data_IF_052289201726
#
_entry.id   IF_052289201726
#
_cell.length_a   1.000
_cell.length_b   1.000
_cell.length_c   1.000
_cell.angle_alpha   90.00
_cell.angle_beta   90.00
_cell.angle_gamma   90.00
#
_symmetry.space_group_name_H-M   'P 1'
#
loop_
_entity.id
_entity.type
_entity.pdbx_description
1 polymer ?
#
# COMPACT_ATOMS: atom_id res chain seq x y z
N UNK A 1 5.85 -2.53 -18.55
CA UNK A 1 6.18 -2.73 -16.92
C UNK A 1 6.06 -1.13 -15.94
N UNK A 2 6.29 -1.13 -15.35
CA UNK A 2 5.86 0.29 -14.69
C UNK A 2 7.15 0.44 -13.27
N UNK A 3 7.92 1.40 -13.52
CA UNK A 3 9.15 2.32 -12.88
C UNK A 3 8.27 2.93 -11.50
N UNK A 4 8.82 1.49 -10.27
CA UNK A 4 8.27 2.17 -8.84
C UNK A 4 9.79 2.14 -8.05
N UNK A 5 9.23 2.81 -7.14
CA UNK A 5 10.46 2.26 -5.98
C UNK A 5 9.57 1.93 -4.90
N UNK A 6 9.17 0.93 -4.35
CA UNK A 6 8.29 0.61 -3.34
C UNK A 6 9.14 0.31 -1.60
N UNK A 7 8.59 0.51 -0.54
CA UNK A 7 8.94 0.69 0.65
C UNK A 7 10.21 0.86 0.63
N UNK A 8 10.28 2.39 0.43
CA UNK A 8 11.74 3.25 0.53
C UNK A 8 11.40 4.16 2.34
N UNK A 9 12.82 4.16 2.93
CA UNK A 9 13.44 3.66 2.85
C UNK A 9 13.99 1.99 3.22
N UNK A 10 14.51 1.24 2.66
CA UNK A 10 14.12 0.13 2.06
C UNK A 10 15.22 -1.25 3.13
N UNK A 11 15.99 -0.25 4.21
CA UNK A 11 16.83 -0.98 5.20
C UNK A 11 17.26 -0.51 6.90
N UNK A 12 16.25 0.90 6.88
CA UNK A 12 16.28 1.66 8.14
C UNK A 12 14.88 1.99 8.15
N UNK A 13 14.41 2.55 9.92
CA UNK A 13 13.27 3.29 9.58
C UNK A 13 12.73 4.50 9.33
N UNK A 14 12.13 4.97 9.06
CA UNK A 14 11.25 6.23 8.46
C UNK A 14 11.95 7.39 9.05
N UNK A 15 11.71 6.84 10.23
CA UNK A 15 11.84 7.83 12.26
C UNK A 15 13.02 8.12 11.67
N UNK A 16 13.98 7.33 11.42
CA UNK A 16 15.35 7.52 11.21
C UNK A 16 16.51 8.14 10.49
N UNK A 17 15.70 8.04 9.11
CA UNK A 17 16.90 8.67 7.90
C UNK A 17 15.69 9.81 7.45
N UNK A 18 14.97 10.35 7.94
CA UNK A 18 14.04 11.25 7.84
C UNK A 18 13.19 11.91 8.85
N UNK A 19 13.43 12.35 9.81
CA UNK A 19 13.06 12.61 10.89
C UNK A 19 11.81 13.72 10.78
N UNK A 20 11.70 15.18 9.94
CA UNK A 20 11.56 16.19 10.00
C UNK A 20 10.34 15.26 9.08
N UNK A 21 10.74 14.97 8.14
CA UNK A 21 9.25 14.46 7.39
C UNK A 21 8.50 13.21 7.98
N UNK A 22 8.85 12.19 8.64
CA UNK A 22 7.64 11.74 9.80
C UNK A 22 7.28 12.19 10.83
N UNK A 23 8.26 13.06 11.22
CA UNK A 23 7.19 14.31 12.01
C UNK A 23 6.13 14.89 11.44
N UNK A 24 6.49 15.14 10.47
CA UNK A 24 5.34 16.23 9.78
C UNK A 24 4.49 15.20 8.98
N UNK A 25 4.30 13.98 8.72
CA UNK A 25 3.65 12.99 8.47
C UNK A 25 2.85 12.59 9.53
N UNK A 26 3.44 12.05 10.61
CA UNK A 26 2.57 11.66 11.74
C UNK A 26 1.59 12.95 12.51
N UNK A 27 1.96 14.34 11.75
CA UNK A 27 1.25 14.74 12.48
C UNK A 27 0.10 14.96 11.45
N UNK A 28 -0.31 14.97 10.27
CA UNK A 28 -1.15 14.86 9.06
C UNK A 28 -1.67 13.58 8.63
N UNK A 29 -1.16 13.01 9.49
CA UNK A 29 -2.41 11.31 9.22
C UNK A 29 -3.85 11.57 10.31
N UNK A 30 -4.84 11.37 9.13
CA UNK A 30 -6.33 10.99 9.48
C UNK A 30 -6.50 10.53 11.17
N UNK A 31 -7.50 10.46 11.59
CA UNK A 31 -7.84 9.55 12.88
C UNK A 31 -6.57 9.58 14.12
N UNK A 32 -5.72 10.27 14.30
CA UNK A 32 -4.50 9.64 14.81
C UNK A 32 -4.76 8.73 15.95
N UNK A 33 -5.99 8.94 16.73
CA UNK A 33 -6.30 7.89 17.70
C UNK A 33 -6.40 6.12 17.27
N UNK A 34 -6.31 6.30 16.10
CA UNK A 34 -6.20 4.90 15.20
C UNK A 34 -5.72 4.96 14.34
N UNK A 35 -4.69 5.76 13.82
CA UNK A 35 -3.67 5.60 12.83
C UNK A 35 -2.05 5.56 13.21
N UNK A 36 -1.69 6.45 14.54
CA UNK A 36 -0.57 6.60 15.14
C UNK A 36 0.16 5.81 15.89
N UNK A 37 0.84 5.00 16.01
CA UNK A 37 1.52 4.36 17.26
C UNK A 37 1.46 4.62 18.45
N UNK A 38 1.28 6.07 18.77
CA UNK A 38 0.54 6.25 20.27
C UNK A 38 -0.96 6.74 20.46
N UNK A 39 -1.37 6.15 19.22
CA UNK A 39 -2.63 6.40 19.20
C UNK A 39 -3.76 5.33 20.15
N UNK A 40 -4.52 5.75 20.66
CA UNK A 40 -5.14 4.75 22.01
C UNK A 40 -6.15 3.64 21.13
N UNK A 41 -6.74 3.79 20.44
CA UNK A 41 -7.27 3.03 19.35
C UNK A 41 -7.02 1.94 18.61
N UNK A 42 -5.10 2.55 18.68
CA UNK A 42 -4.68 1.93 17.56
C UNK A 42 -4.13 0.21 18.28
N UNK A 43 -4.40 -1.04 17.91
CA UNK A 43 -4.10 -1.98 19.13
C UNK A 43 -2.47 -2.68 19.12
N UNK A 44 -2.32 -1.64 17.83
CA UNK A 44 -0.63 -2.33 17.89
C UNK A 44 -0.10 -1.35 18.56
N UNK A 45 -0.23 -0.50 19.11
CA UNK A 45 0.08 0.85 20.20
C UNK A 45 0.50 -0.23 21.37
N UNK A 46 -0.74 -1.27 22.29
CA UNK A 46 -0.46 -1.69 23.03
C UNK A 46 -0.12 -3.00 23.17
N UNK A 47 0.81 -3.64 21.92
CA UNK A 47 1.91 -4.85 21.98
C UNK A 47 2.24 -4.68 22.78
N UNK A 48 2.87 -6.21 23.58
CA UNK A 48 3.61 -6.92 24.51
C UNK A 48 5.06 -6.27 23.53
N UNK A 49 6.07 -6.24 24.46
CA UNK A 49 7.65 -5.79 23.43
C UNK A 49 8.14 -7.74 23.14
N UNK A 50 7.18 -8.52 23.39
CA UNK A 50 7.99 -9.79 23.32
C UNK A 50 7.22 -10.40 21.89
N UNK A 51 6.20 -9.61 21.26
CA UNK A 51 5.30 -9.74 20.24
C UNK A 51 6.38 -9.65 18.82
N UNK A 52 5.54 -10.55 17.80
CA UNK A 52 6.14 -10.61 16.92
C UNK A 52 5.07 -8.96 15.67
N UNK A 53 5.36 -7.77 16.35
CA UNK A 53 4.42 -6.79 15.46
C UNK A 53 4.48 -6.68 14.26
N UNK A 54 3.70 -6.58 13.58
CA UNK A 54 3.40 -6.65 12.15
C UNK A 54 4.65 -5.56 11.88
N UNK A 55 4.83 -5.60 10.28
CA UNK A 55 5.70 -4.28 9.98
C UNK A 55 5.34 -2.57 9.86
N UNK A 56 5.31 -2.13 10.43
CA UNK A 56 4.02 -1.28 10.63
C UNK A 56 5.01 0.46 10.23
N UNK A 57 4.40 0.76 9.31
CA UNK A 57 5.02 2.21 8.46
C UNK A 57 5.33 3.52 9.38
N UNK A 58 5.60 4.69 8.72
CA UNK A 58 5.50 5.03 7.42
C UNK A 58 6.19 4.09 6.28
N UNK A 59 5.55 3.75 5.17
CA UNK A 59 6.08 3.14 4.41
C UNK A 59 5.62 4.02 2.65
N UNK A 60 6.82 4.57 2.35
CA UNK A 60 6.66 4.98 1.22
C UNK A 60 6.69 4.65 -0.58
N UNK A 61 5.46 5.08 -1.25
CA UNK A 61 5.76 4.26 -2.48
C UNK A 61 5.38 5.10 -3.56
N UNK A 62 6.48 4.99 -4.67
CA UNK A 62 6.75 5.96 -5.95
C UNK A 62 6.51 5.29 -6.79
N UNK A 63 5.77 5.64 -8.20
CA UNK A 63 5.65 5.02 -8.84
C UNK A 63 5.18 6.37 -10.32
N UNK A 64 6.22 5.73 -11.41
CA UNK A 64 5.32 6.67 -12.76
C UNK A 64 4.00 6.27 -13.20
N UNK A 65 3.53 7.33 -14.02
CA UNK A 65 1.67 7.49 -14.74
C UNK A 65 2.35 5.96 -15.02
N UNK A 66 1.29 5.13 -15.12
CA UNK A 66 0.57 4.14 -16.49
C UNK A 66 -0.91 4.55 -17.28
N UNK A 67 -0.40 4.27 -18.72
CA UNK A 67 -1.68 4.90 -19.47
C UNK A 67 -2.86 3.81 -18.96
N UNK A 68 -4.47 4.13 -18.30
CA UNK A 68 -5.48 3.14 -17.75
C UNK A 68 -5.94 2.91 -19.07
N UNK A 69 -5.51 1.77 -19.60
CA UNK A 69 -5.77 1.29 -20.57
C UNK A 69 -5.91 -0.16 -20.41
N UNK A 70 -6.21 -1.58 -21.27
CA UNK A 70 -6.24 -2.87 -20.98
C UNK A 70 -4.81 -3.27 -21.37
N UNK A 71 -4.01 -2.57 -21.74
CA UNK A 71 -2.48 -3.12 -22.46
C UNK A 71 -1.43 -2.65 -21.57
N UNK A 72 -2.03 -1.52 -20.17
CA UNK A 72 -0.65 -1.63 -19.32
C UNK A 72 -1.18 -1.79 -17.76
N UNK A 73 0.21 -2.54 -17.09
CA UNK A 73 -0.47 -2.99 -15.88
C UNK A 73 -0.43 -1.82 -15.02
N UNK A 74 -1.49 -1.52 -13.72
CA UNK A 74 -1.41 -0.74 -12.50
C UNK A 74 0.48 -0.83 -12.03
N UNK A 75 0.18 0.33 -11.21
CA UNK A 75 1.51 0.34 -10.61
C UNK A 75 1.93 -0.59 -9.38
N UNK A 76 0.44 -0.51 -8.72
CA UNK A 76 0.16 -1.67 -7.38
C UNK A 76 -0.77 -3.02 -8.11
N UNK A 77 -0.47 -4.35 -8.08
CA UNK A 77 -1.33 -4.97 -8.05
C UNK A 77 -2.16 -5.11 -7.20
N UNK A 78 -2.94 -6.52 -7.35
CA UNK A 78 -4.18 -6.70 -6.27
C UNK A 78 -3.32 -7.65 -5.13
N UNK A 79 -4.15 -7.28 -4.06
CA UNK A 79 -2.96 -8.20 -2.74
C UNK A 79 -4.52 -7.29 -1.80
N UNK A 80 -3.89 -8.28 -0.69
CA UNK A 80 -4.82 -8.16 0.51
C UNK A 80 -3.45 -7.53 1.69
N UNK A 81 -3.73 -6.80 2.38
CA UNK A 81 -3.02 -6.37 3.87
C UNK A 81 -3.33 -7.18 5.19
N UNK A 82 -2.64 -7.33 5.79
CA UNK A 82 -3.08 -8.18 6.94
C UNK A 82 -3.31 -6.81 7.93
N UNK A 83 -3.21 -5.82 7.41
CA UNK A 83 -3.51 -4.86 8.79
C UNK A 83 -4.09 -3.51 8.43
N UNK A 84 -4.72 -3.46 8.82
CA UNK A 84 -5.79 -1.48 8.42
C UNK A 84 -4.65 -0.85 7.92
N UNK A 85 -5.00 0.31 6.93
CA UNK A 85 -4.11 0.63 5.92
C UNK A 85 -4.65 2.07 5.91
N UNK A 86 -3.78 3.53 6.33
CA UNK A 86 -4.37 4.65 5.61
C UNK A 86 -3.56 4.99 4.62
N UNK A 87 -3.45 4.99 3.35
CA UNK A 87 -2.62 5.52 2.13
C UNK A 87 -2.70 7.30 1.77
N UNK A 88 -1.82 8.03 2.11
CA UNK A 88 -1.97 9.26 1.58
C UNK A 88 -0.96 10.09 0.71
N UNK A 89 -1.86 10.57 -0.54
CA UNK A 89 -1.29 10.82 -1.67
C UNK A 89 -0.91 12.39 -1.70
N UNK A 90 0.50 12.70 -1.54
CA UNK A 90 1.69 13.71 -0.93
C UNK A 90 2.13 14.63 -2.09
N UNK A 91 2.18 13.86 -3.08
CA UNK A 91 2.40 14.25 -4.35
C UNK A 91 1.73 13.66 -5.77
N UNK A 92 1.63 14.41 -6.28
CA UNK A 92 1.30 13.81 -8.09
C UNK A 92 1.54 14.92 -9.39
N UNK A 93 2.55 14.28 -10.08
CA UNK A 93 2.77 15.27 -11.16
C UNK A 93 1.20 16.00 -11.95
N UNK A 94 1.31 16.85 -12.34
CA UNK A 94 0.25 17.37 -13.32
C UNK A 94 0.51 16.27 -15.26
N UNK A 95 -1.22 16.37 -15.50
CA UNK A 95 -1.18 15.38 -16.28
C UNK A 95 -0.77 16.29 -17.46
N UNK A 96 -0.35 15.43 -18.60
CA UNK A 96 -0.06 16.91 -20.11
C UNK A 96 -0.81 17.94 -20.47
N UNK A 97 -2.32 17.39 -20.47
CA UNK A 97 -3.10 18.61 -20.42
C UNK A 97 -3.45 19.85 -19.41
N UNK A 98 -2.46 19.46 -18.21
CA UNK A 98 -2.09 20.55 -17.01
C UNK A 98 -3.20 19.85 -15.63
N UNK A 99 -4.25 18.86 -15.77
CA UNK A 99 -5.12 18.47 -15.38
C UNK A 99 -4.59 17.84 -13.76
N UNK A 100 -4.55 17.39 -12.76
CA UNK A 100 -4.06 17.14 -11.79
C UNK A 100 -3.56 15.82 -12.04
N UNK A 101 -2.80 15.20 -11.43
CA UNK A 101 -2.18 13.40 -11.44
C UNK A 101 -3.10 12.95 -10.35
N UNK A 102 -3.39 11.72 -10.70
CA UNK A 102 -3.99 10.76 -9.22
C UNK A 102 -3.70 9.18 -9.62
N UNK A 103 -4.19 8.66 -8.72
CA UNK A 103 -4.14 7.52 -8.55
C UNK A 103 -5.22 6.67 -9.03
N UNK A 104 -5.84 5.45 -9.64
CA UNK A 104 -7.15 4.89 -9.48
C UNK A 104 -7.07 3.72 -8.78
N UNK A 105 -7.98 3.62 -8.08
CA UNK A 105 -8.21 2.39 -6.94
C UNK A 105 -9.33 1.89 -7.18
N UNK A 106 -9.13 -0.05 -6.82
CA UNK A 106 -10.56 -0.75 -7.03
C UNK A 106 -10.25 -1.30 -5.56
N UNK A 107 -10.98 -1.23 -4.69
CA UNK A 107 -11.18 -1.43 -3.53
C UNK A 107 -11.93 -2.59 -3.65
N UNK A 108 -12.00 -3.71 -3.26
CA UNK A 108 -12.55 -5.02 -2.79
C UNK A 108 -13.42 -5.21 -1.14
N UNK A 109 -13.96 -5.64 -0.88
CA UNK A 109 -14.20 -6.42 0.36
C UNK A 109 -13.58 -7.44 0.76
N UNK A 110 -13.09 -7.89 1.62
CA UNK A 110 -12.40 -9.40 2.47
C UNK A 110 -13.55 -10.28 2.07
N UNK A 111 -14.34 -10.55 1.62
CA UNK A 111 -15.39 -11.26 1.78
C UNK A 111 -15.25 -11.70 0.26
N UNK A 112 -14.79 -10.78 -0.42
CA UNK A 112 -14.79 -11.09 -2.15
C UNK A 112 -12.81 -12.08 -2.25
N UNK A 113 -12.25 -12.46 -1.52
CA UNK A 113 -11.05 -13.31 -1.59
C UNK A 113 -11.19 -14.20 -2.44
N UNK A 114 -12.35 -15.05 -1.70
CA UNK A 114 -12.64 -16.42 -2.51
C UNK A 114 -13.09 -16.52 -3.93
N UNK A 115 -13.79 -15.47 -4.49
CA UNK A 115 -14.36 -14.99 -5.86
C UNK A 115 -12.63 -14.86 -6.25
N UNK A 116 -12.00 -13.63 -5.72
CA UNK A 116 -11.08 -13.67 -6.94
C UNK A 116 -9.55 -14.30 -6.51
N UNK A 117 -9.80 -15.20 -6.15
CA UNK A 117 -9.09 -16.41 -6.31
C UNK A 117 -8.98 -17.53 -7.40
N UNK A 118 -10.09 -17.80 -7.18
CA UNK A 118 -11.10 -18.61 -8.29
C UNK A 118 -10.55 -18.05 -9.50
N UNK A 119 -11.45 -16.97 -9.72
CA UNK A 119 -10.98 -15.69 -11.04
C UNK A 119 -9.90 -16.11 -11.24
N UNK A 120 -8.79 -15.15 -11.00
CA UNK A 120 -7.31 -15.45 -11.36
C UNK A 120 -6.73 -16.86 -11.15
N UNK A 121 -7.14 -18.45 -11.15
CA UNK A 121 -6.79 -19.47 -11.55
C UNK A 121 -7.50 -19.93 -12.46
N UNK A 122 -8.82 -19.68 -12.71
CA UNK A 122 -9.79 -20.23 -13.54
C UNK A 122 -9.86 -19.76 -14.98
N UNK A 123 -9.69 -18.33 -14.81
CA UNK A 123 -10.23 -17.23 -16.13
C UNK A 123 -8.79 -16.54 -16.52
N UNK A 124 -7.99 -16.34 -15.21
CA UNK A 124 -6.80 -15.12 -15.79
C UNK A 124 -5.67 -16.58 -16.08
N UNK A 125 -6.05 -17.64 -15.34
CA UNK A 125 -4.91 -18.83 -16.06
C UNK A 125 -3.30 -18.82 -14.47
N UNK A 126 -3.80 -18.56 -13.80
CA UNK A 126 -2.46 -17.80 -13.07
C UNK A 126 -2.20 -19.71 -12.65
N UNK A 127 -0.46 -20.01 -12.89
CA UNK A 127 0.10 -21.04 -12.56
C UNK A 127 1.53 -20.68 -11.50
N UNK A 128 1.44 -19.28 -10.75
CA UNK A 128 2.63 -19.77 -9.85
C UNK A 128 2.65 -20.25 -8.80
N UNK A 129 3.53 -20.10 -8.07
CA UNK A 129 3.58 -20.60 -6.36
C UNK A 129 2.91 -19.61 -5.82
N UNK A 130 2.00 -20.26 -4.80
CA UNK A 130 1.29 -20.14 -3.76
C UNK A 130 0.23 -19.37 -4.04
N UNK A 131 -0.37 -18.53 -3.13
CA UNK A 131 -1.23 -18.20 -3.14
C UNK A 131 -1.72 -16.60 -4.05
N UNK A 132 -2.51 -16.77 -5.34
CA UNK A 132 -2.69 -15.94 -6.22
C UNK A 132 -2.70 -14.14 -6.05
N UNK A 133 -3.40 -13.76 -5.18
CA UNK A 133 -3.65 -12.65 -4.05
C UNK A 133 -2.04 -12.38 -3.10
N UNK A 134 -1.76 -13.28 -2.54
CA UNK A 134 -0.41 -12.92 -2.02
C UNK A 134 0.99 -12.86 -2.27
N UNK A 135 0.56 -13.57 -4.15
CA UNK A 135 2.20 -13.12 -4.65
C UNK A 135 2.36 -12.24 -5.40
N UNK A 136 1.09 -11.42 -5.68
CA UNK A 136 1.25 -10.40 -6.36
C UNK A 136 1.95 -10.46 -7.83
N UNK A 137 1.68 -11.55 -8.23
CA UNK A 137 2.36 -11.89 -9.65
C UNK A 137 1.51 -11.51 -11.04
N UNK A 138 0.29 -11.39 -10.92
CA UNK A 138 -0.90 -11.41 -11.80
C UNK A 138 -1.88 -10.22 -11.88
#
# INVERSE_FOLDING_TARGET
GVWKLKDWPPLHDFALVFPELHKSFMQCVPYPELTRLDGVFNLASHSPYNMISPDLGPKMYNACETAPDDQHQGSTKLHGDLTDAVNIMLWAAKNADGTPGCALWHIFPATALAFFRNFLIEVCGFTGPGDPIHSQLI
#
